data_IF_570307598025
#
_entry.id   IF_570307598025
#
_cell.length_a   1.000
_cell.length_b   1.000
_cell.length_c   1.000
_cell.angle_alpha   90.00
_cell.angle_beta   90.00
_cell.angle_gamma   90.00
#
_symmetry.space_group_name_H-M   'P 1'
#
loop_
_entity.id
_entity.type
_entity.pdbx_description
1 polymer ?
#
# COMPACT_ATOMS: atom_id res chain seq x y z
N UNK A 1 12.00 14.40 5.45
CA UNK A 1 12.18 13.61 4.48
C UNK A 1 11.82 11.79 4.69
N UNK A 2 11.13 11.30 4.06
CA UNK A 2 11.22 10.17 4.48
C UNK A 2 12.17 8.92 3.51
N UNK A 3 12.43 8.00 4.09
CA UNK A 3 14.43 7.35 3.94
C UNK A 3 14.18 5.88 3.74
N UNK A 4 13.10 5.34 4.79
CA UNK A 4 13.13 3.78 4.84
C UNK A 4 11.78 3.15 4.94
N UNK A 5 10.75 2.41 4.51
CA UNK A 5 10.02 1.68 4.79
C UNK A 5 9.63 0.39 5.23
N UNK A 6 9.34 0.31 6.67
CA UNK A 6 9.37 -1.32 7.15
C UNK A 6 7.72 -1.58 7.45
N UNK A 7 7.45 -2.46 6.60
CA UNK A 7 6.19 -3.03 7.11
C UNK A 7 5.98 -3.98 8.03
N UNK A 8 5.25 -3.83 9.04
CA UNK A 8 4.74 -4.79 9.65
C UNK A 8 4.18 -6.25 8.84
N UNK A 9 4.89 -7.64 9.19
CA UNK A 9 4.87 -8.71 8.55
C UNK A 9 3.21 -9.21 8.26
N UNK A 10 2.72 -8.84 9.59
CA UNK A 10 1.02 -9.13 9.36
C UNK A 10 0.14 -8.12 8.94
N UNK A 11 0.62 -6.99 8.54
CA UNK A 11 -0.07 -5.77 8.02
C UNK A 11 -0.08 -5.44 6.60
N UNK A 12 0.13 -6.77 5.48
CA UNK A 12 0.60 -6.54 4.55
C UNK A 12 -0.93 -6.93 4.11
N UNK A 13 -1.50 -6.32 2.62
CA UNK A 13 -2.31 -6.85 1.88
C UNK A 13 -1.78 -6.53 0.41
N UNK A 14 -1.92 -7.64 -0.87
CA UNK A 14 -2.12 -7.60 -1.95
C UNK A 14 -3.07 -7.76 -2.92
N UNK A 15 -3.13 -6.34 -3.54
CA UNK A 15 -4.76 -6.32 -4.41
C UNK A 15 -3.91 -6.36 -5.98
N UNK A 16 -4.75 -7.29 -6.85
CA UNK A 16 -4.65 -7.34 -8.08
C UNK A 16 -4.87 -6.29 -9.04
N UNK A 17 -4.20 -5.47 -9.25
CA UNK A 17 -4.39 -4.04 -10.18
C UNK A 17 -5.16 -4.59 -12.12
N UNK A 18 -6.38 -4.02 -12.01
CA UNK A 18 -6.24 -4.01 -13.18
C UNK A 18 -5.22 -3.86 -14.78
N UNK A 19 -5.19 -4.80 -15.54
CA UNK A 19 -3.96 -5.30 -16.43
C UNK A 19 -4.48 -4.74 -17.97
N UNK A 20 -4.06 -4.39 -18.81
CA UNK A 20 -3.96 -4.35 -20.37
C UNK A 20 -3.50 -2.98 -20.63
N UNK A 21 -4.26 -2.67 -22.19
CA UNK A 21 -3.93 -2.04 -23.22
C UNK A 21 -3.80 -0.35 -22.50
N UNK A 22 -4.78 0.23 -22.02
CA UNK A 22 -5.13 1.07 -21.22
C UNK A 22 -5.23 1.23 -19.97
N UNK A 23 -4.36 0.42 -19.17
CA UNK A 23 -4.00 0.08 -17.59
C UNK A 23 -3.02 -0.31 -17.33
N UNK A 24 -2.49 -0.96 -16.52
CA UNK A 24 -1.35 -1.84 -15.59
C UNK A 24 -0.48 -2.42 -16.78
N UNK A 25 0.88 -3.25 -16.51
CA UNK A 25 1.47 -3.89 -16.79
C UNK A 25 0.66 -5.19 -16.69
N UNK A 26 0.72 -6.16 -17.02
CA UNK A 26 0.27 -7.93 -16.85
C UNK A 26 0.87 -8.20 -15.41
N UNK A 27 0.09 -8.64 -14.14
CA UNK A 27 0.46 -8.93 -13.08
C UNK A 27 0.82 -8.17 -11.97
N UNK A 28 0.55 -6.81 -12.27
CA UNK A 28 0.44 -6.01 -11.45
C UNK A 28 -0.16 -6.02 -10.29
N UNK A 29 0.28 -5.64 -8.89
CA UNK A 29 -0.27 -5.51 -7.98
C UNK A 29 -0.14 -4.32 -7.00
N UNK A 30 -1.43 -3.71 -6.34
CA UNK A 30 -1.27 -3.06 -5.27
C UNK A 30 -0.72 -3.23 -3.96
N UNK A 31 0.32 -3.29 -3.37
CA UNK A 31 0.72 -3.64 -1.41
C UNK A 31 0.07 -2.13 -0.64
N UNK A 32 -0.66 -2.83 -0.15
CA UNK A 32 -1.32 -1.94 0.85
C UNK A 32 -0.33 -2.58 2.15
N UNK A 33 0.38 -1.52 3.14
CA UNK A 33 0.92 -2.35 4.08
C UNK A 33 1.07 -1.06 5.43
N UNK A 34 1.30 -1.26 6.59
CA UNK A 34 0.95 -0.70 8.11
C UNK A 34 2.03 -0.78 8.03
N UNK A 35 2.91 -0.01 8.76
CA UNK A 35 4.53 -0.24 9.00
C UNK A 35 5.21 0.92 9.46
N UNK A 36 6.26 1.22 10.31
CA UNK A 36 7.06 2.47 10.67
C UNK A 36 7.77 3.27 9.23
N UNK A 37 7.71 4.12 9.12
CA UNK A 37 8.56 5.01 8.04
C UNK A 37 9.37 5.82 8.65
N UNK A 38 11.10 5.70 8.48
CA UNK A 38 11.80 6.65 9.30
C UNK A 38 12.11 7.51 8.76
N UNK A 39 11.83 8.90 8.81
CA UNK A 39 12.15 10.28 8.89
C UNK A 39 12.46 10.78 9.53
N UNK A 40 12.88 12.04 8.97
CA UNK A 40 14.11 12.99 10.06
C UNK A 40 13.88 12.82 11.21
N UNK A 41 12.09 13.71 11.92
CA UNK A 41 11.71 13.35 12.86
C UNK A 41 11.46 12.51 13.56
N UNK A 42 11.37 10.97 13.40
CA UNK A 42 11.23 9.97 13.96
C UNK A 42 10.99 8.93 13.22
N UNK A 43 10.37 7.64 13.61
CA UNK A 43 9.78 6.65 12.69
C UNK A 43 8.24 6.84 12.67
N UNK A 44 7.18 7.33 12.57
CA UNK A 44 5.85 7.27 13.09
C UNK A 44 5.50 6.34 12.14
N UNK A 45 4.37 4.97 12.73
CA UNK A 45 3.73 4.29 12.08
C UNK A 45 2.82 4.87 10.98
N UNK A 46 2.80 3.99 9.91
CA UNK A 46 2.14 4.52 8.44
C UNK A 46 1.31 3.78 7.56
N UNK A 47 0.57 3.85 7.15
CA UNK A 47 -0.24 3.34 6.38
C UNK A 47 0.39 3.74 5.04
N UNK A 48 0.87 2.78 4.25
CA UNK A 48 1.78 3.00 2.66
C UNK A 48 0.90 1.84 1.52
N UNK A 49 0.93 2.42 0.46
CA UNK A 49 -0.32 2.23 -0.84
C UNK A 49 1.11 2.40 -1.89
N UNK A 50 1.76 1.19 -2.09
CA UNK A 50 3.12 0.95 -3.29
C UNK A 50 2.77 0.09 -4.30
N UNK A 51 3.27 0.67 -5.43
CA UNK A 51 2.95 -0.39 -6.50
C UNK A 51 3.99 -1.71 -7.19
N UNK A 52 3.33 -2.78 -7.28
CA UNK A 52 4.50 -4.20 -7.43
C UNK A 52 3.85 -4.60 -8.84
N UNK A 53 5.04 -4.57 -9.65
CA UNK A 53 5.21 -4.98 -11.05
C UNK A 53 5.69 -6.05 -11.05
N UNK A 54 5.12 -7.18 -12.02
CA UNK A 54 5.75 -8.82 -11.86
C UNK A 54 7.35 -9.01 -12.24
N UNK A 55 7.85 -7.68 -12.89
CA UNK A 55 9.21 -8.06 -13.49
C UNK A 55 9.98 -6.95 -12.78
N UNK A 56 10.16 -5.76 -12.59
CA UNK A 56 10.76 -4.89 -11.43
C UNK A 56 10.54 -4.85 -9.72
N UNK A 57 9.48 -6.04 -9.64
CA UNK A 57 9.00 -5.77 -8.05
C UNK A 57 8.29 -4.56 -7.58
N UNK A 58 8.88 -4.40 -6.53
CA UNK A 58 8.08 -3.58 -5.66
C UNK A 58 8.49 -1.66 -5.90
N UNK A 59 7.72 -0.53 -6.54
CA UNK A 59 8.12 0.66 -6.88
C UNK A 59 7.95 1.51 -5.15
N UNK A 60 8.86 1.91 -4.71
CA UNK A 60 8.82 2.56 -3.63
C UNK A 60 8.48 3.95 -3.29
N UNK A 61 9.15 4.83 -4.49
CA UNK A 61 8.89 6.04 -5.10
C UNK A 61 8.52 6.41 -5.90
N UNK A 62 7.50 5.87 -6.20
CA UNK A 62 6.71 6.10 -7.75
C UNK A 62 5.14 6.16 -6.48
N UNK A 63 4.00 7.44 -7.05
CA UNK A 63 3.47 7.52 -6.30
C UNK A 63 2.07 6.03 -6.94
N UNK A 64 1.19 5.29 -6.51
CA UNK A 64 0.17 4.37 -7.28
C UNK A 64 -0.45 5.33 -7.96
N UNK A 65 -0.74 4.70 -9.24
CA UNK A 65 -1.66 5.35 -9.87
C UNK A 65 -3.14 4.37 -10.51
N UNK A 66 -4.13 4.57 -10.28
CA UNK A 66 -5.64 4.58 -9.90
C UNK A 66 -6.30 4.21 -11.47
N UNK A 67 -6.61 3.19 -12.63
CA UNK A 67 -6.69 3.46 -13.72
C UNK A 67 -8.28 4.43 -14.01
N UNK A 68 -8.35 4.76 -15.08
CA UNK A 68 -10.00 5.35 -14.83
C UNK A 68 -11.04 4.69 -15.18
N UNK A 69 -12.17 4.89 -15.06
CA UNK A 69 -12.85 3.40 -15.32
C UNK A 69 -13.14 2.09 -14.74
N UNK A 70 -12.17 1.78 -13.81
CA UNK A 70 -11.99 0.67 -13.61
C UNK A 70 -12.00 0.46 -11.63
N UNK A 71 -12.49 -0.48 -10.69
CA UNK A 71 -12.44 -0.21 -9.68
C UNK A 71 -11.43 -0.15 -8.28
N UNK A 72 -10.35 -0.25 -9.32
CA UNK A 72 -8.97 -0.43 -8.18
C UNK A 72 -9.19 0.49 -7.07
N UNK A 73 -8.98 1.35 -6.91
CA UNK A 73 -9.42 1.99 -5.84
C UNK A 73 -10.37 1.70 -5.18
N UNK A 74 -11.13 1.15 -5.50
CA UNK A 74 -12.34 1.11 -4.31
C UNK A 74 -11.69 -0.34 -3.85
N UNK A 75 -11.17 -1.33 -4.67
CA UNK A 75 -10.20 -2.67 -4.06
C UNK A 75 -9.54 -1.88 -3.10
N UNK A 76 -8.53 -1.15 -3.50
CA UNK A 76 -7.72 -0.76 -2.77
C UNK A 76 -7.96 0.20 -1.21
N UNK A 77 -9.26 0.62 -1.04
CA UNK A 77 -9.40 1.32 -0.01
C UNK A 77 -10.34 0.15 0.73
N UNK A 78 -10.95 -0.93 0.10
CA UNK A 78 -11.52 -2.00 0.98
C UNK A 78 -10.20 -2.64 1.69
N UNK A 79 -8.93 -2.92 0.92
CA UNK A 79 -7.62 -3.40 1.65
C UNK A 79 -7.57 -2.41 2.85
N UNK A 80 -7.30 -0.88 2.74
CA UNK A 80 -7.04 -0.16 3.49
C UNK A 80 -7.52 0.14 4.91
N UNK A 81 -9.11 0.15 4.52
CA UNK A 81 -10.31 -0.55 5.71
C UNK A 81 -10.50 -1.72 6.57
N UNK A 82 -9.77 -2.82 5.60
CA UNK A 82 -9.65 -3.67 6.27
C UNK A 82 -8.21 -3.67 7.66
N UNK A 83 -7.29 -3.50 6.74
CA UNK A 83 -5.81 -3.17 7.54
C UNK A 83 -6.18 -2.37 8.49
N UNK A 84 -6.74 -0.78 8.89
CA UNK A 84 -7.20 -0.31 9.39
C UNK A 84 -7.53 -0.73 11.08
N UNK A 85 -8.74 -1.48 10.72
CA UNK A 85 -9.56 -2.01 11.46
C UNK A 85 -8.57 -3.39 12.04
N UNK A 86 -7.87 -3.96 11.75
CA UNK A 86 -7.16 -4.67 11.91
C UNK A 86 -6.34 -4.32 12.49
N UNK A 87 -5.73 -2.93 12.39
CA UNK A 87 -4.58 -2.57 13.43
C UNK A 87 -5.53 -1.80 14.44
N UNK A 88 -7.00 -1.44 14.44
CA UNK A 88 -7.47 -1.37 15.94
C UNK A 88 -7.74 -2.15 16.82
N UNK A 89 -8.04 -3.72 16.58
CA UNK A 89 -8.72 -4.53 16.73
C UNK A 89 -6.99 -4.98 17.51
N UNK A 90 -5.98 -5.01 17.72
CA UNK A 90 -4.41 -4.98 17.71
C UNK A 90 -3.83 -4.00 19.13
N UNK A 91 -4.96 -2.78 19.19
CA UNK A 91 -4.47 -2.50 19.84
C UNK A 91 -2.78 -1.14 19.30
N UNK A 92 -2.80 -1.25 17.55
CA UNK A 92 -1.82 -0.58 17.61
C UNK A 92 -2.30 0.94 17.43
N UNK A 93 -1.59 1.93 18.58
CA UNK A 93 -1.82 3.28 18.65
C UNK A 93 -1.15 4.19 17.83
N UNK A 94 -2.04 4.83 16.50
CA UNK A 94 -2.39 5.77 16.06
C UNK A 94 -3.04 7.26 16.53
N UNK A 95 -2.39 8.18 16.10
CA UNK A 95 -3.29 9.32 16.44
C UNK A 95 -4.48 9.43 15.11
N UNK A 96 -5.56 9.42 15.60
CA UNK A 96 -6.68 9.87 14.62
C UNK A 96 -6.42 11.52 13.95
#
# INVERSE_FOLDING_TARGET
MAKIFHPLPEMIEFVDATCGEYAHPDGTQYRVAIGNEIWDSGNPLVLKIQIVYKDTGLQGRRSPSFPLGYDDFERVNLAVNRLLKKAQDQGLKFRM
#
